data_IF_816576317083
#
_entry.id   IF_816576317083
#
_cell.length_a   1.000
_cell.length_b   1.000
_cell.length_c   1.000
_cell.angle_alpha   90.00
_cell.angle_beta   90.00
_cell.angle_gamma   90.00
#
_symmetry.space_group_name_H-M   'P 1'
#
loop_
_entity.id
_entity.type
_entity.pdbx_description
1 polymer ?
#
# COMPACT_ATOMS: atom_id res chain seq x y z
N UNK A 1 -6.15 12.88 19.48
CA UNK A 1 -7.36 13.13 18.16
C UNK A 1 -6.88 13.66 16.85
N UNK A 2 -5.49 13.57 16.06
CA UNK A 2 -4.87 14.09 15.14
C UNK A 2 -4.97 12.73 14.43
N UNK A 3 -5.49 11.40 14.64
CA UNK A 3 -5.26 10.36 13.91
C UNK A 3 -5.77 9.75 12.66
N UNK A 4 -7.23 10.70 12.18
CA UNK A 4 -8.00 10.76 11.31
C UNK A 4 -7.74 11.64 10.12
N UNK A 5 -7.55 12.91 10.52
CA UNK A 5 -6.92 13.88 10.19
C UNK A 5 -5.90 13.66 9.01
N UNK A 6 -4.63 13.27 9.32
CA UNK A 6 -3.59 12.63 9.03
C UNK A 6 -3.90 11.68 7.68
N UNK A 7 -4.70 11.25 7.95
CA UNK A 7 -4.92 9.86 6.33
C UNK A 7 -5.91 10.75 5.94
N UNK A 8 -6.52 11.34 5.83
CA UNK A 8 -7.75 12.22 4.97
C UNK A 8 -6.53 13.20 4.22
N UNK A 9 -5.74 13.84 4.62
CA UNK A 9 -4.82 14.41 4.50
C UNK A 9 -3.68 13.83 3.13
N UNK A 10 -3.18 12.63 3.61
CA UNK A 10 -3.04 11.50 2.96
C UNK A 10 -3.28 11.16 1.22
N UNK A 11 -4.82 10.59 1.95
CA UNK A 11 -5.48 10.28 0.94
C UNK A 11 -5.58 11.15 -0.03
N UNK A 12 -5.83 12.43 0.39
CA UNK A 12 -5.99 13.66 -0.67
C UNK A 12 -4.68 14.26 -1.65
N UNK A 13 -4.09 14.26 -0.90
CA UNK A 13 -2.38 14.05 -2.07
C UNK A 13 -2.08 13.49 -2.44
N UNK A 14 -2.25 11.99 -2.32
CA UNK A 14 -2.32 10.95 -3.05
C UNK A 14 -3.13 10.64 -4.16
N UNK A 15 -4.48 11.30 -4.12
CA UNK A 15 -5.69 11.57 -5.29
C UNK A 15 -4.81 12.89 -6.67
N UNK A 16 -4.19 13.99 -5.35
CA UNK A 16 -3.63 14.92 -6.61
C UNK A 16 -2.28 14.51 -6.81
N UNK A 17 -1.85 14.05 -6.41
CA UNK A 17 -0.57 13.26 -7.33
C UNK A 17 -0.93 12.15 -8.33
N UNK A 18 -1.93 11.62 -8.12
CA UNK A 18 -2.32 10.51 -9.28
C UNK A 18 -2.99 11.71 -10.29
N UNK A 19 -3.80 12.55 -10.06
CA UNK A 19 -4.06 13.73 -11.30
C UNK A 19 -2.91 14.32 -11.89
N UNK A 20 -2.09 14.52 -10.96
CA UNK A 20 -0.37 15.58 -11.71
C UNK A 20 0.14 14.59 -12.51
N UNK A 21 0.23 13.16 -11.85
CA UNK A 21 0.30 12.11 -12.86
C UNK A 21 -0.15 12.14 -14.11
N UNK A 22 -1.46 11.78 -14.00
CA UNK A 22 -2.09 11.28 -15.29
C UNK A 22 -1.91 12.99 -16.07
N UNK A 23 -2.46 14.12 -16.06
CA UNK A 23 -2.56 14.86 -16.59
C UNK A 23 -0.91 15.17 -17.08
N UNK A 24 -0.16 14.79 -15.86
CA UNK A 24 1.79 15.64 -16.99
C UNK A 24 1.52 14.24 -17.95
N UNK A 25 1.60 12.99 -17.79
CA UNK A 25 1.17 11.80 -18.96
C UNK A 25 0.78 12.38 -20.14
N UNK A 26 -0.17 12.58 -20.12
CA UNK A 26 -1.38 13.24 -21.16
C UNK A 26 -0.65 14.67 -21.99
N UNK A 27 -0.53 15.06 -21.49
CA UNK A 27 0.53 16.47 -22.22
C UNK A 27 1.45 16.05 -22.98
N UNK A 28 2.59 15.11 -21.95
CA UNK A 28 3.88 14.57 -22.69
C UNK A 28 3.65 14.16 -23.81
N UNK A 29 2.80 13.01 -23.47
CA UNK A 29 2.46 12.05 -24.74
C UNK A 29 1.19 12.77 -25.86
N UNK A 30 0.47 13.85 -25.86
CA UNK A 30 0.08 14.59 -26.51
C UNK A 30 2.16 15.58 -27.58
N UNK A 31 2.38 15.85 -26.87
CA UNK A 31 3.52 16.74 -27.22
C UNK A 31 4.50 15.64 -28.23
N UNK A 32 4.35 14.43 -27.57
CA UNK A 32 5.51 13.19 -28.40
C UNK A 32 4.37 12.95 -29.78
N UNK A 33 3.28 12.93 -29.40
CA UNK A 33 2.80 12.02 -30.73
C UNK A 33 1.63 12.99 -31.82
N UNK A 34 1.05 14.43 -31.24
CA UNK A 34 0.44 15.60 -32.03
C UNK A 34 1.36 16.31 -32.56
N UNK A 35 2.48 16.80 -31.75
CA UNK A 35 3.19 18.03 -32.06
C UNK A 35 4.75 17.90 -32.35
N UNK A 36 5.23 16.68 -32.53
CA UNK A 36 6.08 16.05 -33.68
C UNK A 36 7.27 16.68 -32.85
N UNK A 37 7.23 16.05 -31.94
CA UNK A 37 8.47 15.94 -30.29
C UNK A 37 8.35 17.28 -29.51
N UNK A 38 7.41 17.98 -29.45
CA UNK A 38 7.39 19.74 -28.68
C UNK A 38 8.98 19.67 -27.56
N UNK A 39 9.22 20.19 -27.41
CA UNK A 39 10.11 19.52 -26.20
C UNK A 39 9.88 20.60 -24.97
N UNK A 40 8.89 21.59 -24.99
CA UNK A 40 8.12 22.15 -24.06
C UNK A 40 7.38 21.53 -23.62
N UNK A 41 6.32 21.04 -24.53
CA UNK A 41 4.96 19.74 -23.94
C UNK A 41 5.75 18.65 -23.32
N UNK A 42 6.52 18.04 -24.09
CA UNK A 42 7.83 16.76 -23.17
C UNK A 42 8.22 17.21 -21.85
N UNK A 43 8.68 18.40 -21.78
CA UNK A 43 9.07 18.89 -20.84
C UNK A 43 8.35 19.10 -19.24
N UNK A 44 7.16 19.76 -19.93
CA UNK A 44 6.68 20.78 -18.80
C UNK A 44 5.59 19.30 -18.21
N UNK A 45 4.96 18.48 -19.39
CA UNK A 45 4.25 17.35 -19.31
C UNK A 45 4.84 15.83 -18.52
N UNK A 46 6.56 15.60 -18.73
CA UNK A 46 7.35 14.89 -18.22
C UNK A 46 7.37 15.15 -16.93
N UNK A 47 7.74 16.80 -16.48
CA UNK A 47 8.37 17.01 -14.77
C UNK A 47 7.03 17.40 -14.44
N UNK A 48 5.77 17.65 -14.97
CA UNK A 48 3.97 17.01 -14.23
C UNK A 48 4.52 15.25 -13.50
N UNK A 49 4.48 15.00 -14.89
CA UNK A 49 4.14 13.34 -14.62
C UNK A 49 5.39 12.78 -13.31
N UNK A 50 6.53 13.33 -13.44
CA UNK A 50 7.82 12.63 -12.25
C UNK A 50 7.62 13.46 -10.88
N UNK A 51 7.01 14.44 -11.12
CA UNK A 51 6.14 15.66 -9.88
C UNK A 51 5.17 14.31 -9.05
N UNK A 52 4.17 14.06 -10.09
CA UNK A 52 2.82 13.57 -9.49
C UNK A 52 3.76 12.05 -8.93
N UNK A 53 4.36 11.69 -9.49
CA UNK A 53 5.11 9.76 -9.28
C UNK A 53 5.89 9.90 -7.67
N UNK A 54 7.30 11.19 -7.72
CA UNK A 54 7.17 11.78 -6.48
C UNK A 54 6.12 11.73 -5.20
N UNK A 55 5.38 12.62 -5.42
CA UNK A 55 4.19 12.55 -4.69
C UNK A 55 3.44 11.50 -4.01
N UNK A 56 3.22 10.49 -4.95
CA UNK A 56 2.91 9.40 -4.87
C UNK A 56 3.66 8.47 -4.01
N UNK A 57 4.63 8.99 -4.16
CA UNK A 57 5.53 7.89 -3.34
C UNK A 57 5.89 8.10 -2.06
N UNK A 58 6.10 9.35 -1.92
CA UNK A 58 6.39 9.78 -0.42
C UNK A 58 4.80 9.96 0.12
N UNK A 59 3.73 9.76 -0.52
CA UNK A 59 2.78 9.26 0.27
C UNK A 59 2.44 8.11 1.23
N UNK A 60 3.08 6.87 -0.40
CA UNK A 60 3.25 6.00 0.86
C UNK A 60 4.19 5.54 1.43
N UNK A 61 5.35 6.14 1.73
CA UNK A 61 6.45 6.06 2.60
C UNK A 61 5.72 6.94 3.64
N UNK A 62 5.26 7.86 3.62
CA UNK A 62 4.65 9.03 4.91
C UNK A 62 3.36 7.65 5.79
N UNK A 63 3.24 7.07 4.59
CA UNK A 63 1.64 6.07 5.06
C UNK A 63 2.15 4.90 5.98
N UNK A 64 3.23 4.11 5.13
CA UNK A 64 4.59 3.27 5.96
C UNK A 64 4.73 3.38 7.21
N UNK A 65 5.54 4.59 7.43
CA UNK A 65 6.10 5.04 8.60
C UNK A 65 4.75 5.47 9.84
N UNK A 66 3.49 5.99 9.22
CA UNK A 66 2.10 6.13 10.36
C UNK A 66 2.17 4.66 10.93
N UNK A 67 2.06 3.40 10.03
CA UNK A 67 2.13 2.25 10.49
C UNK A 67 2.69 1.59 11.43
N UNK A 68 3.98 1.66 11.01
CA UNK A 68 5.07 1.03 12.41
C UNK A 68 5.07 1.72 13.08
N UNK A 69 4.75 3.20 12.97
CA UNK A 69 4.55 4.11 14.80
C UNK A 69 3.68 3.41 15.30
N UNK A 70 2.20 3.11 14.74
CA UNK A 70 1.27 2.54 15.65
C UNK A 70 1.17 1.24 16.05
N UNK A 71 1.68 0.32 15.13
CA UNK A 71 2.79 -0.75 15.46
C UNK A 71 3.43 -1.03 16.71
N UNK A 72 4.97 -0.07 16.53
CA UNK A 72 5.60 -0.13 17.79
C UNK A 72 5.11 0.93 19.10
N UNK A 73 3.90 1.55 19.11
CA UNK A 73 2.94 2.04 19.89
C UNK A 73 2.18 0.74 20.84
N UNK A 74 1.47 0.26 19.82
CA UNK A 74 0.89 -0.97 20.17
C UNK A 74 1.74 -2.19 20.99
N UNK A 75 2.43 -2.61 20.55
CA UNK A 75 3.79 -2.94 21.19
C UNK A 75 4.19 -2.87 22.52
N UNK A 76 4.75 -1.92 22.52
CA UNK A 76 4.72 -0.97 23.87
C UNK A 76 3.12 -0.82 24.75
N UNK A 77 2.25 -1.29 24.14
CA UNK A 77 1.14 -0.79 25.40
C UNK A 77 1.08 -2.44 25.89
N UNK A 78 1.41 -3.24 24.92
CA UNK A 78 1.35 -4.82 25.50
C UNK A 78 2.19 -5.55 26.33
N UNK A 79 3.54 -4.35 25.99
CA UNK A 79 4.77 -4.59 27.23
C UNK A 79 4.39 -4.33 28.59
N UNK A 80 4.03 -2.99 28.75
CA UNK A 80 3.49 -1.83 29.56
C UNK A 80 2.30 -2.50 30.76
N UNK A 81 1.11 -3.63 30.05
CA UNK A 81 0.53 -4.49 30.48
C UNK A 81 0.71 -5.52 31.02
N UNK A 82 1.92 -5.91 31.04
CA UNK A 82 2.67 -7.07 31.43
C UNK A 82 1.99 -8.54 30.63
N UNK A 83 1.52 -8.68 29.89
CA UNK A 83 0.65 -9.24 28.97
C UNK A 83 2.51 -10.56 28.53
N UNK A 84 2.91 -11.11 29.17
CA UNK A 84 4.27 -12.07 28.88
C UNK A 84 3.30 -12.72 27.28
N UNK A 85 3.52 -12.41 26.19
CA UNK A 85 4.02 -12.96 25.17
C UNK A 85 5.08 -13.88 24.74
N UNK A 86 4.80 -14.99 25.06
CA UNK A 86 5.95 -15.90 24.53
C UNK A 86 6.70 -15.37 22.96
N UNK A 87 7.70 -15.55 22.69
CA UNK A 87 7.58 -15.17 20.98
C UNK A 87 7.15 -16.13 20.59
N UNK A 88 5.84 -15.90 19.73
CA UNK A 88 5.49 -16.99 18.54
C UNK A 88 6.62 -17.26 17.82
N UNK A 89 7.21 -17.67 17.89
CA UNK A 89 8.36 -18.21 17.14
C UNK A 89 7.72 -18.79 15.59
N UNK A 90 7.91 -17.99 14.26
CA UNK A 90 8.36 -18.54 12.98
C UNK A 90 7.38 -19.69 12.79
N UNK A 91 6.75 -20.24 11.75
CA UNK A 91 6.68 -21.39 10.76
C UNK A 91 6.00 -22.46 11.40
N UNK A 92 4.52 -22.02 11.05
CA UNK A 92 3.46 -23.23 10.77
C UNK A 92 2.76 -22.72 10.14
N UNK A 93 3.33 -23.31 8.11
CA UNK A 93 2.87 -23.82 7.12
C UNK A 93 1.74 -23.97 7.33
N UNK A 94 0.18 -23.66 7.27
CA UNK A 94 -0.97 -24.70 7.49
C UNK A 94 -0.96 -25.39 6.05
N UNK A 95 -0.72 -26.95 6.60
CA UNK A 95 -0.25 -28.13 5.75
C UNK A 95 -2.10 -28.24 5.98
N UNK A 96 -2.72 -28.41 4.40
CA UNK A 96 -3.86 -27.98 4.38
C UNK A 96 -4.51 -29.58 4.80
N UNK A 97 -4.80 -29.99 5.57
CA UNK A 97 -5.60 -31.27 6.24
C UNK A 97 -6.38 -31.63 5.24
N UNK A 98 -6.05 -32.43 4.19
CA UNK A 98 -7.54 -33.29 3.41
C UNK A 98 -8.25 -33.68 4.39
N UNK A 99 -9.42 -33.52 4.39
CA UNK A 99 -10.47 -33.86 4.88
C UNK A 99 -10.93 -35.43 4.35
N UNK A 100 -10.71 -36.39 4.93
CA UNK A 100 -10.96 -37.89 4.54
C UNK A 100 -12.09 -37.75 5.25
N UNK A 101 -13.14 -37.62 4.33
CA UNK A 101 -14.43 -38.35 4.83
C UNK A 101 -14.49 -39.64 5.87
N UNK A 102 -14.95 -40.32 6.63
CA UNK A 102 -14.97 -41.69 7.17
C UNK A 102 -15.83 -42.33 6.19
N UNK A 103 -15.64 -43.47 5.57
CA UNK A 103 -16.95 -44.69 5.18
C UNK A 103 -17.06 -45.30 6.20
N UNK A 104 -18.91 -44.62 7.17
CA UNK A 104 -19.34 -45.28 7.24
C UNK A 104 -20.09 -46.48 6.61
N UNK A 105 -19.85 -48.07 7.19
CA UNK A 105 -20.67 -48.74 6.99
C UNK A 105 -20.41 -49.63 5.08
N UNK A 106 -20.39 -51.16 5.36
CA UNK A 106 -20.68 -52.18 5.38
C UNK A 106 -20.10 -53.14 6.23
N UNK A 107 -20.81 -53.90 6.91
CA UNK A 107 -21.63 -55.12 7.33
C UNK A 107 -21.70 -55.95 6.33
N UNK A 108 -20.88 -57.12 7.02
CA UNK A 108 -22.01 -58.46 6.50
C UNK A 108 -21.17 -59.75 7.02
N UNK A 109 -21.34 -60.60 7.53
CA UNK A 109 -21.48 -61.89 7.83
C UNK A 109 -19.91 -62.61 8.24
#
# INVERSE_FOLDING_TARGET
MFAPFSRITLFLVACCGWGVLFFGGWIAGRGLLLYDWDPVLMGTGGGLAIGGLLVVGLTIGASAQVSTARDTAAVRRLMESGATVAPATAGLRAVPTLRRDPPMGRGVS
#
